data_IF_667651252297
#
_entry.id   IF_667651252297
#
_cell.length_a   1.000
_cell.length_b   1.000
_cell.length_c   1.000
_cell.angle_alpha   90.00
_cell.angle_beta   90.00
_cell.angle_gamma   90.00
#
_symmetry.space_group_name_H-M   'P 1'
#
loop_
_entity.id
_entity.type
_entity.pdbx_description
1 polymer ?
#
# COMPACT_ATOMS: atom_id res chain seq x y z
N UNK A 1 -21.25 15.29 -4.64
CA UNK A 1 -19.32 15.10 -5.02
C UNK A 1 -19.50 14.09 -4.16
N UNK A 2 -18.64 13.19 -4.54
CA UNK A 2 -17.72 12.26 -4.72
C UNK A 2 -17.21 12.35 -3.40
N UNK A 3 -17.14 11.81 -2.25
CA UNK A 3 -16.02 12.46 -1.02
C UNK A 3 -14.56 11.07 -0.77
N UNK A 4 -14.45 10.42 -2.23
CA UNK A 4 -13.14 9.55 -1.86
C UNK A 4 -12.39 10.22 -2.58
N UNK A 5 -10.77 9.76 -1.87
CA UNK A 5 -9.55 10.44 -2.40
C UNK A 5 -9.11 10.12 -3.72
N UNK A 6 -9.48 8.49 -3.65
CA UNK A 6 -9.05 7.37 -4.36
C UNK A 6 -10.29 7.32 -5.24
N UNK A 7 -10.77 7.49 -6.43
CA UNK A 7 -11.90 7.12 -6.93
C UNK A 7 -11.93 5.68 -7.56
N UNK A 8 -10.69 5.38 -7.50
CA UNK A 8 -10.57 4.05 -9.31
C UNK A 8 -8.70 4.51 -9.46
N UNK A 9 -8.87 3.42 -9.95
CA UNK A 9 -7.16 2.87 -10.87
C UNK A 9 -7.44 2.30 -12.24
N UNK A 10 -6.24 2.72 -13.36
CA UNK A 10 -6.37 1.95 -14.34
C UNK A 10 -5.03 1.78 -14.68
N UNK A 11 -5.02 0.51 -15.18
CA UNK A 11 -3.77 -0.51 -16.08
C UNK A 11 -3.42 -0.56 -17.00
N UNK A 12 -2.28 0.69 -17.45
CA UNK A 12 -2.20 0.79 -18.77
C UNK A 12 -1.38 -0.61 -19.62
N UNK A 13 -1.86 -1.68 -19.47
CA UNK A 13 -1.21 -2.99 -20.20
C UNK A 13 -0.10 -2.71 -21.51
N UNK A 14 -0.02 -1.41 -22.22
CA UNK A 14 0.83 -1.04 -23.23
C UNK A 14 2.23 -1.31 -22.44
N UNK A 15 1.99 -0.21 -21.34
CA UNK A 15 3.66 -0.91 -20.77
C UNK A 15 3.86 -1.85 -20.11
N UNK A 16 3.18 -2.93 -19.71
CA UNK A 16 3.45 -4.23 -19.40
C UNK A 16 3.89 -5.05 -20.52
N UNK A 17 5.12 -5.81 -20.30
CA UNK A 17 5.73 -6.99 -21.58
C UNK A 17 4.23 -8.13 -21.72
N UNK A 18 4.27 -8.63 -22.84
CA UNK A 18 3.60 -9.45 -23.35
C UNK A 18 3.89 -11.53 -22.48
N UNK A 19 4.92 -10.94 -22.19
CA UNK A 19 5.60 -12.42 -20.87
C UNK A 19 5.81 -11.97 -20.15
N UNK A 20 4.93 -10.44 -19.36
CA UNK A 20 4.72 -10.34 -17.93
C UNK A 20 4.13 -11.56 -17.19
N UNK A 21 4.74 -11.49 -15.90
CA UNK A 21 4.04 -12.36 -15.00
C UNK A 21 3.09 -12.08 -14.08
N UNK A 22 2.76 -10.52 -14.68
CA UNK A 22 1.63 -9.43 -14.32
C UNK A 22 0.75 -10.08 -15.23
N UNK A 23 0.87 -10.58 -16.53
CA UNK A 23 -0.45 -10.81 -17.00
C UNK A 23 -0.88 -12.13 -16.99
N UNK A 24 -0.31 -12.96 -15.83
CA UNK A 24 -1.20 -14.47 -15.32
C UNK A 24 -1.52 -14.03 -13.91
N UNK A 25 -1.29 -12.91 -13.41
CA UNK A 25 -1.93 -12.94 -11.59
C UNK A 25 -3.38 -12.42 -11.93
N UNK A 26 -4.14 -13.57 -11.26
CA UNK A 26 -5.92 -13.53 -11.16
C UNK A 26 -6.69 -12.26 -10.63
N UNK A 27 -5.62 -11.64 -9.96
CA UNK A 27 -6.39 -10.14 -9.04
C UNK A 27 -6.48 -9.13 -10.16
N UNK A 28 -5.35 -9.10 -11.13
CA UNK A 28 -5.40 -7.86 -12.11
C UNK A 28 -5.07 -8.47 -13.78
N UNK A 29 -5.21 -9.91 -14.37
CA UNK A 29 -5.40 -10.22 -14.97
C UNK A 29 -6.67 -9.80 -16.11
N UNK A 30 -6.16 -9.09 -17.42
CA UNK A 30 -7.70 -8.04 -18.02
C UNK A 30 -8.34 -6.90 -17.27
N UNK A 31 -7.79 -6.58 -16.02
CA UNK A 31 -8.25 -5.52 -15.11
C UNK A 31 -8.23 -4.56 -15.88
N UNK A 32 -8.27 -3.82 -16.85
CA UNK A 32 -8.33 -2.26 -17.40
C UNK A 32 -8.28 -1.01 -16.27
N UNK A 33 -9.63 -0.87 -15.92
CA UNK A 33 -9.92 -0.19 -15.32
C UNK A 33 -10.68 -1.06 -13.70
N UNK A 34 -10.37 -0.36 -12.55
CA UNK A 34 -11.07 -0.22 -11.13
C UNK A 34 -11.67 0.83 -10.73
N UNK A 35 -13.09 0.97 -10.19
CA UNK A 35 -13.88 1.88 -9.61
C UNK A 35 -14.09 1.71 -8.56
N UNK A 36 -13.95 2.94 -7.66
CA UNK A 36 -13.87 2.86 -5.97
C UNK A 36 -15.63 3.63 -5.77
N UNK A 37 -16.45 2.10 -5.15
CA UNK A 37 -17.66 3.19 -4.85
C UNK A 37 -17.82 3.46 -3.09
N UNK A 38 -17.03 2.76 -2.57
CA UNK A 38 -17.38 2.59 -1.05
C UNK A 38 -15.50 3.16 -0.46
N UNK A 39 -15.86 4.41 0.79
CA UNK A 39 -14.73 4.52 1.71
C UNK A 39 -13.76 3.99 1.47
N UNK A 40 -14.14 2.31 2.44
CA UNK A 40 -13.31 1.38 2.77
C UNK A 40 -13.94 -0.30 1.84
N UNK A 41 -13.08 0.11 0.79
CA UNK A 41 -13.20 -0.77 -0.34
C UNK A 41 -12.07 -2.61 0.66
N UNK A 42 -13.23 -3.32 0.29
CA UNK A 42 -12.57 -4.93 0.60
C UNK A 42 -12.04 -5.34 -0.66
N UNK A 43 -10.86 -6.08 -0.67
CA UNK A 43 -10.59 -7.02 -1.32
C UNK A 43 -10.26 -8.36 -0.47
N UNK A 44 -11.41 -9.58 -1.35
CA UNK A 44 -11.15 -11.05 -0.89
C UNK A 44 -10.82 -11.64 -2.00
N UNK A 45 -9.89 -12.64 -1.90
CA UNK A 45 -9.10 -13.49 -2.86
C UNK A 45 -8.41 -14.53 -2.03
N UNK A 46 -8.18 -15.62 -2.62
CA UNK A 46 -7.28 -16.85 -2.46
C UNK A 46 -6.26 -16.51 -2.09
N UNK A 47 -5.16 -17.03 -1.03
CA UNK A 47 -3.20 -16.97 -0.54
C UNK A 47 -3.18 -17.56 -2.54
N UNK A 48 -2.42 -15.93 -2.33
CA UNK A 48 -1.45 -16.23 -3.96
C UNK A 48 -2.13 -15.26 -5.09
N UNK A 49 -3.29 -15.40 -4.64
CA UNK A 49 -4.66 -14.85 -6.30
C UNK A 49 -3.62 -12.89 -6.46
N UNK A 50 -3.03 -12.57 -5.76
CA UNK A 50 -2.52 -11.17 -6.02
C UNK A 50 -3.33 -9.89 -5.82
N UNK A 51 -3.91 -10.17 -4.81
CA UNK A 51 -3.95 -9.05 -3.90
C UNK A 51 -3.48 -8.27 -3.20
N UNK A 52 -2.25 -8.79 -2.69
CA UNK A 52 -0.93 -7.85 -2.04
C UNK A 52 -0.18 -6.96 -3.30
N UNK A 53 -0.35 -7.78 -4.28
CA UNK A 53 0.05 -6.57 -5.82
C UNK A 53 -0.63 -5.71 -6.01
N UNK A 54 -1.66 -5.83 -6.28
CA UNK A 54 -2.55 -5.08 -6.52
C UNK A 54 -2.51 -3.51 -5.65
N UNK A 55 -2.92 -4.32 -3.97
CA UNK A 55 -2.55 -3.08 -2.92
C UNK A 55 -1.27 -2.04 -2.69
N UNK A 56 -0.24 -2.83 -3.36
CA UNK A 56 1.30 -2.17 -3.30
C UNK A 56 1.57 -1.33 -4.66
N UNK A 57 0.57 -1.42 -5.98
CA UNK A 57 0.93 -1.28 -7.19
C UNK A 57 -0.09 0.16 -6.61
N UNK A 58 -1.40 -0.06 -5.74
CA UNK A 58 -2.31 1.30 -5.53
C UNK A 58 -1.32 2.35 -4.47
N UNK A 59 -0.89 1.61 -3.66
CA UNK A 59 0.01 2.45 -2.42
C UNK A 59 1.27 3.42 -3.33
N UNK A 60 1.89 2.49 -3.62
CA UNK A 60 3.26 2.90 -4.62
C UNK A 60 2.45 4.28 -5.95
N UNK A 61 1.81 3.73 -6.42
CA UNK A 61 1.04 4.86 -7.30
C UNK A 61 0.39 6.02 -6.44
N UNK A 62 0.22 6.10 -5.15
CA UNK A 62 -0.17 7.27 -4.00
C UNK A 62 0.95 7.76 -3.86
N UNK A 63 2.23 7.64 -4.08
CA UNK A 63 3.39 7.76 -3.51
C UNK A 63 3.45 7.19 -2.02
N UNK A 64 3.22 6.34 -1.59
CA UNK A 64 3.47 5.70 -0.35
C UNK A 64 4.84 4.53 -0.97
N UNK A 65 5.74 4.22 0.09
CA UNK A 65 7.04 3.43 -0.01
C UNK A 65 6.14 1.74 -0.13
N UNK A 66 6.79 0.91 -0.97
CA UNK A 66 6.16 -0.51 -1.23
C UNK A 66 6.53 -0.82 0.22
N UNK A 67 7.45 -0.86 1.10
CA UNK A 67 7.70 -1.90 2.04
C UNK A 67 6.58 -1.27 3.39
N UNK A 68 5.83 -0.11 2.80
CA UNK A 68 5.22 0.58 3.80
C UNK A 68 5.35 1.34 4.85
N UNK A 69 4.44 2.25 5.84
CA UNK A 69 4.72 3.55 5.68
C UNK A 69 4.18 4.63 5.61
N UNK A 70 4.63 6.21 6.14
CA UNK A 70 3.92 7.19 5.77
C UNK A 70 4.43 7.52 4.11
N UNK A 71 3.63 8.79 4.01
CA UNK A 71 4.05 9.04 2.35
C UNK A 71 6.06 10.04 2.87
N UNK A 72 6.98 9.32 1.99
CA UNK A 72 8.27 9.72 2.24
C UNK A 72 8.04 10.44 0.38
N UNK A 73 8.85 11.37 0.81
CA UNK A 73 8.65 11.83 -1.08
C UNK A 73 10.21 12.19 -1.44
N UNK A 74 10.95 10.95 -1.78
CA UNK A 74 12.17 10.82 -2.03
C UNK A 74 12.48 9.29 -2.32
N UNK A 75 11.83 8.95 -3.73
CA UNK A 75 12.59 7.33 -4.68
C UNK A 75 13.83 7.37 -4.66
N UNK A 76 15.10 6.71 -3.74
CA UNK A 76 16.33 6.68 -4.68
C UNK A 76 17.14 5.41 -4.23
N UNK A 77 16.32 4.24 -3.90
CA UNK A 77 16.30 2.83 -4.28
C UNK A 77 15.30 1.93 -4.32
N UNK A 78 15.14 1.93 -5.22
CA UNK A 78 13.97 0.36 -5.42
C UNK A 78 13.64 -0.30 -7.01
N UNK A 79 15.05 -0.21 -7.28
CA UNK A 79 15.56 -0.77 -8.95
C UNK A 79 14.98 -2.00 -9.29
N UNK A 80 13.89 -2.93 -8.21
CA UNK A 80 14.15 -4.64 -8.64
C UNK A 80 12.62 -4.76 -8.92
N UNK A 81 11.83 -4.30 -8.53
CA UNK A 81 10.58 -5.04 -7.73
C UNK A 81 8.87 -5.10 -8.54
N UNK A 82 8.86 -3.77 -8.96
CA UNK A 82 7.39 -3.52 -9.25
C UNK A 82 7.40 -3.04 -10.49
N UNK A 83 7.43 -3.87 -11.51
CA UNK A 83 6.63 -3.15 -13.17
C UNK A 83 5.46 -3.18 -13.30
N UNK A 84 4.30 -3.21 -12.65
CA UNK A 84 2.55 -2.98 -12.13
C UNK A 84 3.19 -1.91 -11.73
N UNK A 85 3.41 -0.57 -11.39
CA UNK A 85 3.56 0.79 -10.07
C UNK A 85 3.51 1.68 -11.64
N UNK A 86 4.45 1.07 -12.88
CA UNK A 86 4.50 1.95 -13.59
C UNK A 86 3.54 1.99 -14.61
N UNK A 87 3.07 1.16 -14.77
CA UNK A 87 1.31 0.72 -15.35
C UNK A 87 0.03 1.31 -14.73
N UNK A 88 0.06 1.61 -13.64
CA UNK A 88 -1.27 1.75 -13.00
C UNK A 88 -1.23 3.15 -12.55
N UNK A 89 -2.21 4.09 -13.01
CA UNK A 89 -2.88 5.02 -12.90
C UNK A 89 -3.82 5.30 -12.02
N UNK A 90 -3.47 6.17 -10.73
CA UNK A 90 -4.99 6.78 -9.81
C UNK A 90 -5.61 7.65 -10.20
N UNK A 91 -7.01 7.29 -10.15
CA UNK A 91 -7.54 8.53 -10.04
C UNK A 91 -7.93 9.14 -8.92
N UNK A 92 -7.61 10.30 -8.96
CA UNK A 92 -7.89 11.01 -7.87
C UNK A 92 -9.01 11.58 -7.52
N UNK A 93 -9.61 11.87 -6.47
CA UNK A 93 -10.73 12.48 -6.10
C UNK A 93 -10.33 14.36 -6.36
N UNK A 94 -11.66 15.45 -6.11
CA UNK A 94 -11.18 16.91 -6.11
C UNK A 94 -10.45 16.82 -4.26
N UNK A 95 -10.82 15.78 -3.59
CA UNK A 95 -9.57 16.20 -2.38
C UNK A 95 -8.54 15.86 -2.17
N UNK A 96 -8.03 16.28 -1.91
CA UNK A 96 -6.01 16.04 -1.61
C UNK A 96 -6.12 15.26 -0.16
N UNK A 97 -5.84 14.13 0.27
CA UNK A 97 -5.56 13.64 1.65
C UNK A 97 -4.41 14.91 1.98
N UNK A 98 -4.17 15.32 3.41
CA UNK A 98 -3.01 15.90 3.69
C UNK A 98 -2.02 14.97 4.52
N UNK A 99 -2.31 13.84 4.89
CA UNK A 99 -1.60 12.51 5.42
C UNK A 99 -2.86 11.20 4.98
N UNK A 100 -1.43 10.03 4.95
CA UNK A 100 -1.91 8.92 4.72
C UNK A 100 -0.68 7.76 5.50
N UNK A 101 -1.46 6.38 5.15
CA UNK A 101 -0.25 5.61 5.99
C UNK A 101 -0.68 4.05 5.10
N UNK A 102 0.25 3.22 4.81
CA UNK A 102 0.55 2.50 3.65
C UNK A 102 0.83 1.07 4.94
N UNK A 103 0.05 0.12 4.95
CA UNK A 103 0.01 -1.02 6.62
C UNK A 103 0.45 -2.27 5.60
N UNK A 104 1.17 -2.43 5.90
CA UNK A 104 1.26 -4.22 5.51
C UNK A 104 1.42 -4.81 7.42
N UNK A 105 0.73 -5.66 7.35
CA UNK A 105 1.14 -6.72 8.15
C UNK A 105 2.37 -7.80 8.11
N UNK A 106 2.49 -8.28 7.44
CA UNK A 106 3.82 -8.77 6.83
C UNK A 106 5.53 -7.57 7.44
N UNK A 107 5.00 -6.40 6.85
CA UNK A 107 6.82 -5.29 7.28
C UNK A 107 6.08 -4.87 8.72
N UNK A 108 5.41 -5.65 9.40
CA UNK A 108 4.88 -4.89 11.23
C UNK A 108 6.34 -5.87 11.70
N UNK A 109 7.19 -6.99 11.37
CA UNK A 109 7.81 -7.57 11.51
C UNK A 109 8.86 -6.98 11.54
N UNK A 110 9.40 -6.40 10.88
CA UNK A 110 10.28 -5.76 10.29
C UNK A 110 10.69 -4.55 11.28
N UNK A 111 9.74 -3.57 11.42
CA UNK A 111 9.01 -2.52 12.45
C UNK A 111 9.36 -2.57 13.62
N UNK A 112 9.01 -3.91 14.33
CA UNK A 112 9.12 -4.28 15.36
C UNK A 112 10.80 -4.61 15.48
N UNK A 113 10.96 -4.93 14.62
CA UNK A 113 12.94 -5.24 14.98
C UNK A 113 13.60 -3.78 15.02
N UNK A 114 13.22 -2.86 14.81
CA UNK A 114 13.99 -1.31 14.43
C UNK A 114 13.60 -0.45 15.67
N UNK A 115 13.17 -1.33 16.41
CA UNK A 115 13.14 -0.55 18.04
C UNK A 115 14.49 -0.49 18.72
N UNK A 116 15.49 -0.74 17.74
CA UNK A 116 17.00 -0.82 18.30
C UNK A 116 17.29 1.08 18.47
N UNK A 117 16.50 1.72 17.93
CA UNK A 117 17.24 3.33 17.84
C UNK A 117 15.92 4.04 18.82
N UNK A 118 15.86 3.19 20.10
CA UNK A 118 15.12 3.98 21.21
C UNK A 118 16.14 4.86 22.18
N UNK A 119 16.06 6.47 21.81
CA UNK A 119 16.91 7.13 22.74
C UNK A 119 15.68 7.91 24.02
N UNK A 120 16.75 8.46 24.52
CA UNK A 120 15.85 9.10 25.79
C UNK A 120 14.98 10.58 25.21
N UNK A 121 15.27 10.51 24.21
CA UNK A 121 13.69 12.03 23.58
C UNK A 121 12.48 11.11 23.03
N UNK A 122 12.86 9.85 22.77
CA UNK A 122 12.08 9.24 22.05
C UNK A 122 11.73 7.72 22.50
N UNK A 123 11.04 7.60 23.69
CA UNK A 123 10.19 6.06 24.60
C UNK A 123 9.81 5.66 23.53
N UNK A 124 10.42 4.36 23.67
CA UNK A 124 9.94 2.88 23.16
C UNK A 124 8.57 2.95 23.58
N UNK A 125 7.74 3.14 21.97
CA UNK A 125 6.00 2.89 22.78
C UNK A 125 6.00 1.42 22.97
N UNK A 126 6.23 0.21 22.88
CA UNK A 126 6.69 -0.89 23.20
C UNK A 126 5.66 -1.96 22.30
N UNK A 127 5.98 -1.48 21.42
CA UNK A 127 4.90 -2.43 20.55
C UNK A 127 5.16 -3.43 20.31
N UNK A 128 6.16 -4.25 20.52
CA UNK A 128 6.57 -5.92 21.18
C UNK A 128 6.28 -6.48 21.97
N UNK A 129 5.16 -5.83 22.98
CA UNK A 129 5.07 -6.67 24.01
C UNK A 129 3.35 -6.59 24.02
N UNK A 130 2.90 -6.31 22.63
CA UNK A 130 1.67 -6.27 22.43
C UNK A 130 1.52 -7.39 21.12
N UNK A 131 0.04 -8.36 21.22
CA UNK A 131 -0.20 -9.12 20.59
C UNK A 131 -0.15 -8.53 19.13
N UNK A 132 -0.34 -9.11 18.09
CA UNK A 132 -0.13 -8.53 16.44
C UNK A 132 -1.25 -7.72 16.03
N UNK A 133 -2.62 -7.92 16.86
CA UNK A 133 -3.67 -7.34 16.40
C UNK A 133 -3.81 -5.91 17.01
N UNK A 134 -3.62 -5.68 18.37
CA UNK A 134 -2.92 -4.73 19.81
C UNK A 134 -2.12 -3.92 18.83
N UNK A 135 -0.67 -4.02 18.23
CA UNK A 135 0.18 -2.61 18.13
C UNK A 135 -0.43 -2.25 16.94
N UNK A 136 -1.38 -3.10 15.49
CA UNK A 136 -2.23 -2.59 14.81
C UNK A 136 -3.40 -1.59 15.33
N UNK A 137 -3.64 -2.06 16.44
CA UNK A 137 -5.13 -1.17 16.84
C UNK A 137 -4.39 0.25 17.55
N UNK A 138 -3.37 -0.22 18.63
CA UNK A 138 -2.27 0.88 18.81
C UNK A 138 -2.26 2.44 18.06
N UNK A 139 -1.44 1.26 16.64
CA UNK A 139 -1.51 2.46 15.94
C UNK A 139 -2.26 3.16 14.84
N UNK A 140 -3.34 2.85 14.90
CA UNK A 140 -4.71 2.73 14.04
C UNK A 140 -5.27 4.18 15.32
N UNK A 141 -5.53 3.77 16.33
CA UNK A 141 -5.85 4.74 17.45
C UNK A 141 -5.03 6.23 17.75
N UNK A 142 -3.78 6.35 17.36
CA UNK A 142 -3.09 7.24 17.66
C UNK A 142 -3.17 8.20 16.36
N UNK A 143 -3.41 7.37 15.11
CA UNK A 143 -2.87 8.07 14.06
C UNK A 143 -4.59 8.23 13.18
N UNK A 144 -5.59 7.51 13.21
CA UNK A 144 -6.75 7.67 12.88
C UNK A 144 -7.74 8.38 13.39
#
# INVERSE_FOLDING_TARGET
MNPLFIQGLHIDWDNIPQNSYLRRIDAIKGLDELVFHNLIPFFVEKNGGGKSTLLEAIAVASGFDPEGGRKNYAFSTYDSYLQLYEAVHIAKGYRQAKWGYFLRAESFYNVATKEEYADWEHPSEKYHEKSHGESFLALAQNYL
#
